data_IF_874631823842
#
_entry.id   IF_874631823842
#
_cell.length_a   1.000
_cell.length_b   1.000
_cell.length_c   1.000
_cell.angle_alpha   90.00
_cell.angle_beta   90.00
_cell.angle_gamma   90.00
#
_symmetry.space_group_name_H-M   'P 1'
#
loop_
_entity.id
_entity.type
_entity.pdbx_description
1 polymer ?
#
# COMPACT_ATOMS: atom_id res chain seq x y z
N UNK A 1 -2.31 -67.00 54.31
CA UNK A 1 -1.55 -66.07 53.50
C UNK A 1 -1.41 -65.70 52.34
N UNK A 2 -1.69 -66.70 51.66
CA UNK A 2 -1.07 -66.98 49.75
C UNK A 2 -1.94 -65.84 49.09
N UNK A 3 -3.33 -66.14 49.32
CA UNK A 3 -4.84 -65.82 48.98
C UNK A 3 -5.02 -64.22 48.81
N UNK A 4 -4.75 -63.26 49.13
CA UNK A 4 -4.66 -62.19 49.62
C UNK A 4 -3.58 -61.45 48.48
N UNK A 5 -2.39 -62.09 48.86
CA UNK A 5 -0.87 -61.81 47.93
C UNK A 5 -1.11 -61.91 46.89
N UNK A 6 -1.72 -63.01 46.24
CA UNK A 6 -2.08 -63.31 44.72
C UNK A 6 -2.90 -62.39 44.02
N UNK A 7 -4.17 -62.06 44.98
CA UNK A 7 -5.23 -61.03 44.96
C UNK A 7 -4.35 -59.27 44.27
N UNK A 8 -3.35 -59.25 45.21
CA UNK A 8 -2.81 -57.80 45.38
C UNK A 8 -2.08 -57.49 44.37
N UNK A 9 -1.11 -58.86 44.15
CA UNK A 9 -0.33 -59.23 42.95
C UNK A 9 -1.14 -59.27 40.95
N UNK A 10 -2.51 -59.43 41.22
CA UNK A 10 -3.30 -59.26 39.81
C UNK A 10 -3.56 -58.05 39.80
N UNK A 11 -4.20 -57.41 40.90
CA UNK A 11 -4.67 -55.91 40.54
C UNK A 11 -3.81 -55.18 40.14
N UNK A 12 -2.32 -54.99 40.97
CA UNK A 12 -1.40 -53.83 40.45
C UNK A 12 -1.08 -54.66 38.98
N UNK A 13 -1.01 -56.18 38.39
CA UNK A 13 -0.59 -55.99 37.38
C UNK A 13 -1.35 -55.47 36.42
N UNK A 14 -2.62 -55.95 36.53
CA UNK A 14 -3.77 -55.23 35.47
C UNK A 14 -3.79 -53.45 35.48
N UNK A 15 -3.79 -52.94 36.76
CA UNK A 15 -3.22 -51.51 36.78
C UNK A 15 -2.25 -51.01 36.13
N UNK A 16 -1.19 -51.65 36.03
CA UNK A 16 -0.20 -51.20 35.29
C UNK A 16 -0.20 -51.24 33.67
N UNK A 17 -0.75 -52.84 33.29
CA UNK A 17 -1.21 -52.98 31.99
C UNK A 17 -1.94 -52.09 31.51
N UNK A 18 -2.91 -51.47 32.18
CA UNK A 18 -4.27 -50.69 31.69
C UNK A 18 -3.48 -49.59 31.79
N UNK A 19 -2.66 -48.75 32.63
CA UNK A 19 -1.63 -47.54 32.52
C UNK A 19 -0.97 -47.65 31.03
N UNK A 20 0.07 -48.76 31.00
CA UNK A 20 0.60 -49.00 29.55
C UNK A 20 0.10 -48.50 28.42
N UNK A 21 -1.13 -49.52 28.34
CA UNK A 21 -2.26 -49.31 27.25
C UNK A 21 -2.50 -48.06 27.18
N UNK A 22 -2.71 -47.19 28.25
CA UNK A 22 -3.41 -45.61 27.70
C UNK A 22 -2.53 -44.66 27.58
N UNK A 23 -1.22 -44.85 28.07
CA UNK A 23 0.28 -44.49 27.76
C UNK A 23 0.61 -44.72 26.13
N UNK A 24 0.36 -45.87 25.39
CA UNK A 24 0.61 -46.55 24.49
C UNK A 24 -0.61 -45.95 23.34
N UNK A 25 -1.78 -45.84 24.19
CA UNK A 25 -2.92 -44.89 22.92
C UNK A 25 -2.93 -43.56 22.91
N UNK A 26 -2.13 -43.29 24.12
CA UNK A 26 -2.51 -41.46 23.77
C UNK A 26 -0.86 -41.45 23.19
N UNK A 27 0.18 -41.92 22.93
CA UNK A 27 1.28 -41.92 21.88
C UNK A 27 0.96 -41.83 20.18
N UNK A 28 -0.12 -43.44 20.23
CA UNK A 28 -0.30 -43.81 19.20
C UNK A 28 -1.14 -42.56 18.35
N UNK A 29 -2.12 -42.04 18.93
CA UNK A 29 -3.17 -40.92 19.06
C UNK A 29 -2.31 -39.43 18.86
N UNK A 30 -1.27 -39.20 19.36
CA UNK A 30 -0.03 -38.08 19.30
C UNK A 30 0.97 -38.34 17.97
N UNK A 31 0.85 -39.67 17.52
CA UNK A 31 2.23 -39.92 16.23
C UNK A 31 1.15 -39.48 15.20
N UNK A 32 -0.37 -40.17 15.29
CA UNK A 32 -1.41 -39.77 14.02
C UNK A 32 -1.62 -38.65 13.92
N UNK A 33 -1.92 -37.78 14.90
CA UNK A 33 -2.04 -36.66 14.85
C UNK A 33 -0.82 -35.71 13.95
N UNK A 34 0.71 -36.12 14.64
CA UNK A 34 2.04 -35.49 14.42
C UNK A 34 1.91 -36.19 12.72
N UNK A 35 1.78 -37.38 12.19
CA UNK A 35 1.34 -37.55 11.02
C UNK A 35 0.28 -36.67 10.10
N UNK A 36 -0.58 -36.15 10.55
CA UNK A 36 -1.82 -35.51 9.66
C UNK A 36 -1.16 -34.20 9.60
N UNK A 37 -0.66 -33.45 10.56
CA UNK A 37 -0.07 -32.32 10.33
C UNK A 37 1.26 -32.14 9.78
N UNK A 38 2.19 -33.23 9.71
CA UNK A 38 3.41 -33.53 8.20
C UNK A 38 2.71 -33.19 7.12
N UNK A 39 1.47 -34.20 6.64
CA UNK A 39 0.69 -33.76 5.81
C UNK A 39 -0.15 -32.99 5.45
N UNK A 40 -0.94 -32.16 6.03
CA UNK A 40 -1.41 -30.77 5.74
C UNK A 40 0.12 -30.13 4.86
N UNK A 41 0.92 -29.95 6.19
CA UNK A 41 2.63 -29.04 6.21
C UNK A 41 3.26 -29.19 4.92
N UNK A 42 3.16 -30.51 4.30
CA UNK A 42 3.32 -31.03 3.22
C UNK A 42 2.66 -30.76 1.86
N UNK A 43 1.65 -30.59 2.17
CA UNK A 43 0.85 -30.41 0.59
C UNK A 43 0.35 -28.53 0.73
N UNK A 44 0.96 -27.85 1.56
CA UNK A 44 0.48 -26.51 1.87
C UNK A 44 1.81 -25.95 1.28
N UNK A 45 2.97 -26.41 1.49
CA UNK A 45 4.38 -26.45 0.81
C UNK A 45 4.27 -26.37 -0.46
N UNK A 46 3.86 -27.75 -1.24
CA UNK A 46 3.37 -27.69 -2.91
C UNK A 46 2.70 -27.03 -3.27
N UNK A 47 1.60 -26.52 -2.71
CA UNK A 47 0.25 -25.44 -3.14
C UNK A 47 1.02 -24.24 -3.28
N UNK A 48 1.62 -23.73 -2.43
CA UNK A 48 2.13 -22.64 -1.95
C UNK A 48 3.66 -22.09 -3.03
N UNK A 49 4.15 -23.40 -3.67
CA UNK A 49 5.60 -23.38 -4.52
C UNK A 49 5.46 -22.82 -5.39
N UNK A 50 6.26 -21.56 -5.42
CA UNK A 50 6.59 -20.56 -6.21
C UNK A 50 7.67 -20.46 -7.65
N UNK A 51 7.82 -21.88 -8.16
CA UNK A 51 8.89 -22.12 -8.88
C UNK A 51 9.06 -21.07 -9.62
N UNK A 52 10.51 -20.55 -10.38
CA UNK A 52 10.96 -19.76 -11.55
C UNK A 52 9.55 -19.72 -12.66
N UNK A 53 9.26 -21.28 -12.82
CA UNK A 53 8.39 -21.11 -14.66
C UNK A 53 7.36 -20.63 -14.05
N UNK A 54 6.31 -21.04 -13.26
CA UNK A 54 5.26 -20.13 -12.42
C UNK A 54 5.77 -18.59 -12.18
N UNK A 55 6.48 -18.17 -11.53
CA UNK A 55 6.86 -16.79 -11.52
C UNK A 55 6.64 -16.22 -12.69
N UNK A 56 7.28 -16.57 -13.79
CA UNK A 56 7.26 -16.47 -14.68
C UNK A 56 5.69 -15.82 -15.63
N UNK A 57 5.32 -16.94 -15.81
CA UNK A 57 3.48 -16.87 -15.63
C UNK A 57 2.85 -15.43 -15.51
N UNK A 58 2.86 -15.77 -13.91
CA UNK A 58 2.64 -14.74 -13.49
C UNK A 58 3.17 -13.43 -13.43
N UNK A 59 4.32 -12.77 -14.21
CA UNK A 59 4.82 -11.64 -14.44
C UNK A 59 4.65 -11.51 -16.10
N UNK A 60 4.05 -12.51 -16.98
CA UNK A 60 3.52 -12.42 -18.30
C UNK A 60 1.88 -11.81 -17.86
N UNK A 61 1.33 -12.57 -17.18
CA UNK A 61 -0.09 -11.95 -17.18
C UNK A 61 -0.01 -10.87 -16.37
N UNK A 62 0.80 -10.47 -15.66
CA UNK A 62 1.02 -8.78 -15.31
C UNK A 62 0.89 -8.12 -16.31
N UNK A 63 1.81 -8.10 -17.02
CA UNK A 63 2.25 -7.26 -18.37
C UNK A 63 0.85 -7.30 -19.32
N UNK A 64 0.51 -8.34 -19.22
CA UNK A 64 -0.61 -8.31 -20.18
C UNK A 64 -1.94 -7.52 -19.44
N UNK A 65 -2.16 -8.02 -18.18
CA UNK A 65 -3.48 -6.70 -17.63
C UNK A 65 -2.44 -5.30 -17.47
N UNK A 66 -1.76 -5.24 -17.53
CA UNK A 66 -1.34 -3.77 -17.53
C UNK A 66 -1.28 -2.92 -18.99
N UNK A 67 -1.31 -4.01 -19.83
CA UNK A 67 -1.28 -3.28 -21.20
C UNK A 67 -2.88 -3.07 -21.28
N UNK A 68 -3.84 -4.15 -20.82
CA UNK A 68 -5.52 -4.00 -21.12
C UNK A 68 -5.75 -2.93 -20.17
N UNK A 69 -5.43 -2.82 -18.99
CA UNK A 69 -5.78 -1.83 -18.38
C UNK A 69 -5.59 0.01 -18.77
N UNK A 70 -4.10 0.30 -19.52
CA UNK A 70 -3.59 1.23 -20.40
C UNK A 70 -4.89 1.51 -21.49
N UNK A 71 -4.91 0.04 -22.04
CA UNK A 71 -5.73 0.28 -23.29
C UNK A 71 -7.07 1.04 -22.86
N UNK A 72 -8.10 0.82 -22.18
CA UNK A 72 -9.04 1.00 -21.71
C UNK A 72 -9.57 1.31 -20.56
N UNK A 73 -10.29 2.68 -19.73
CA UNK A 73 -11.03 2.49 -18.69
C UNK A 73 -11.92 1.48 -18.64
N UNK A 74 -11.05 0.22 -17.21
CA UNK A 74 -11.87 -0.86 -17.26
C UNK A 74 -11.27 -1.96 -17.83
N UNK A 75 -10.35 -2.35 -19.19
CA UNK A 75 -10.12 -2.99 -19.62
C UNK A 75 -9.68 -3.84 -18.74
N UNK A 76 -9.05 -3.81 -17.60
CA UNK A 76 -8.47 -5.08 -16.72
C UNK A 76 -8.95 -4.04 -15.31
N UNK A 77 -8.70 -5.41 -13.89
CA UNK A 77 -8.75 -5.21 -13.19
C UNK A 77 -7.80 -4.63 -12.40
N UNK A 78 -6.48 -4.19 -13.14
CA UNK A 78 -5.73 -2.91 -13.00
C UNK A 78 -5.79 -2.24 -13.03
N UNK A 79 -6.02 -1.23 -12.38
CA UNK A 79 -6.83 0.35 -12.81
C UNK A 79 -5.96 1.43 -13.31
N UNK A 80 -4.67 1.21 -13.53
CA UNK A 80 -3.51 1.74 -14.14
C UNK A 80 -3.82 3.24 -14.42
N UNK A 81 -4.32 3.93 -13.45
CA UNK A 81 -4.90 5.70 -13.22
C UNK A 81 -3.51 6.01 -13.56
N UNK A 82 -4.29 7.51 -14.48
CA UNK A 82 -3.09 8.23 -15.06
C UNK A 82 -3.17 9.42 -13.87
N UNK A 83 -1.94 9.11 -13.63
CA UNK A 83 -1.52 10.22 -12.29
C UNK A 83 -1.59 11.79 -12.42
N UNK A 84 -1.26 12.49 -13.91
CA UNK A 84 -0.91 13.49 -14.37
C UNK A 84 0.25 14.38 -13.85
N UNK A 85 1.43 13.32 -13.25
CA UNK A 85 2.51 13.73 -12.64
C UNK A 85 3.89 13.24 -14.18
N UNK A 86 3.52 14.65 -15.04
CA UNK A 86 4.84 14.26 -16.29
C UNK A 86 5.93 14.82 -16.00
N UNK A 87 6.10 14.93 -14.75
CA UNK A 87 7.84 15.72 -14.42
C UNK A 87 7.92 15.17 -12.88
N UNK A 88 8.75 14.02 -12.82
CA UNK A 88 9.59 13.77 -11.80
C UNK A 88 10.29 14.74 -11.04
N UNK A 89 10.80 14.82 -9.81
CA UNK A 89 11.95 15.73 -9.18
C UNK A 89 13.32 15.16 -9.69
N UNK A 90 13.71 16.10 -10.37
CA UNK A 90 15.40 16.21 -10.84
C UNK A 90 16.74 15.90 -9.78
N UNK A 91 16.17 16.33 -8.75
CA UNK A 91 17.78 16.11 -7.79
C UNK A 91 18.03 18.01 -7.28
N UNK A 92 17.58 18.89 -8.45
CA UNK A 92 18.26 20.13 -8.67
C UNK A 92 17.48 21.19 -8.38
N UNK A 93 16.15 20.86 -7.51
CA UNK A 93 15.23 21.97 -6.67
C UNK A 93 15.18 22.22 -5.53
N UNK A 94 14.74 23.39 -5.01
CA UNK A 94 15.76 24.49 -4.24
C UNK A 94 14.45 25.41 -3.61
N UNK A 95 14.23 25.27 -1.96
CA UNK A 95 13.36 26.20 -1.44
C UNK A 95 12.63 25.37 -0.40
N UNK A 96 11.52 26.18 -0.13
CA UNK A 96 10.42 25.49 1.21
C UNK A 96 9.44 24.69 0.37
N UNK A 97 9.08 23.45 0.65
CA UNK A 97 7.95 22.71 0.03
C UNK A 97 7.63 22.25 1.74
N UNK A 98 5.96 21.91 1.17
CA UNK A 98 5.66 21.43 2.30
C UNK A 98 4.61 19.82 1.94
N UNK A 99 4.65 18.99 2.29
CA UNK A 99 3.30 17.86 2.13
C UNK A 99 2.54 17.84 3.13
N UNK A 100 1.32 16.62 2.86
CA UNK A 100 0.43 16.40 3.98
C UNK A 100 -0.07 15.04 3.28
N UNK A 101 0.16 14.14 4.52
CA UNK A 101 -0.13 12.96 3.80
C UNK A 101 -1.08 12.25 4.74
N UNK A 102 -2.63 12.38 4.01
CA UNK A 102 -3.78 11.60 4.62
C UNK A 102 -3.67 10.55 4.79
N UNK A 103 -2.92 8.89 5.18
CA UNK A 103 -2.92 7.50 4.91
C UNK A 103 -4.26 7.03 5.75
N UNK A 104 -4.59 7.57 7.01
CA UNK A 104 -5.66 6.68 7.77
C UNK A 104 -6.18 7.25 8.74
N UNK A 105 -5.94 6.51 10.22
CA UNK A 105 -6.83 7.10 11.51
C UNK A 105 -5.41 8.37 11.82
N UNK A 106 -4.31 8.63 11.38
CA UNK A 106 -3.24 9.72 11.83
C UNK A 106 -2.88 10.11 10.12
N UNK A 107 -2.63 11.48 10.36
CA UNK A 107 -1.93 12.07 8.63
C UNK A 107 -0.73 12.63 9.58
N UNK A 108 -0.13 13.36 8.48
CA UNK A 108 1.28 13.41 8.96
C UNK A 108 1.41 14.92 8.62
N UNK A 109 1.82 16.06 8.85
CA UNK A 109 2.33 17.52 8.10
C UNK A 109 3.40 17.44 7.83
N UNK A 110 4.53 17.74 6.84
CA UNK A 110 6.08 17.33 7.16
C UNK A 110 6.74 18.94 6.69
N UNK A 111 7.43 19.46 6.05
CA UNK A 111 8.34 20.64 5.71
C UNK A 111 9.57 20.06 5.17
N UNK A 112 10.11 20.60 3.76
CA UNK A 112 11.50 20.22 3.89
C UNK A 112 12.43 21.68 2.92
N UNK A 113 12.97 21.61 3.34
CA UNK A 113 14.11 22.40 3.39
C UNK A 113 15.07 22.36 1.70
N UNK A 114 15.12 22.52 0.70
CA UNK A 114 15.53 21.54 -0.69
C UNK A 114 16.83 22.70 -0.96
N UNK A 115 18.41 22.00 -0.91
CA UNK A 115 18.96 22.90 -1.31
C UNK A 115 19.83 22.51 -2.94
N UNK A 116 19.22 21.68 -3.53
CA UNK A 116 19.49 21.58 -4.98
C UNK A 116 20.26 20.43 -4.62
N UNK A 117 21.30 19.98 -5.85
CA UNK A 117 22.17 18.76 -6.52
C UNK A 117 22.58 18.53 -5.49
N UNK A 118 23.47 19.40 -4.41
CA UNK A 118 24.72 18.95 -3.27
C UNK A 118 24.23 19.27 -2.46
N UNK A 119 23.21 20.35 -1.78
CA UNK A 119 22.38 20.15 -0.24
C UNK A 119 21.73 19.45 -0.10
N UNK A 120 20.83 18.65 -1.25
CA UNK A 120 19.76 18.08 -1.18
C UNK A 120 18.55 18.06 -0.26
N UNK A 121 18.26 17.50 0.88
CA UNK A 121 17.60 17.80 1.71
C UNK A 121 18.59 18.42 2.86
N UNK A 122 18.37 19.64 2.59
CA UNK A 122 19.02 20.52 3.86
C UNK A 122 18.44 20.33 5.14
N UNK A 123 17.22 20.85 5.32
CA UNK A 123 16.08 19.96 6.47
C UNK A 123 15.04 20.11 6.49
N UNK A 124 14.44 19.06 7.28
CA UNK A 124 13.15 17.84 7.17
C UNK A 124 12.87 17.83 8.89
N UNK A 125 11.26 18.21 8.59
CA UNK A 125 10.45 18.06 9.68
C UNK A 125 9.25 17.45 9.93
N UNK A 126 8.60 17.02 10.31
CA UNK A 126 7.16 16.36 10.51
C UNK A 126 6.71 16.31 11.92
N UNK A 127 5.38 16.62 11.68
CA UNK A 127 4.57 16.09 12.68
C UNK A 127 3.27 15.19 12.74
N UNK A 128 3.29 13.92 13.40
CA UNK A 128 2.07 13.18 13.15
C UNK A 128 0.59 13.69 14.49
N UNK A 129 -0.41 13.61 13.35
CA UNK A 129 -1.36 13.50 14.35
C UNK A 129 -2.44 13.08 13.95
N UNK A 130 -2.90 12.71 15.30
CA UNK A 130 -4.16 11.84 15.15
C UNK A 130 -5.17 12.45 14.87
N UNK A 131 -6.42 11.37 14.09
CA UNK A 131 -7.48 11.92 14.35
C UNK A 131 -8.84 11.67 14.85
N UNK A 132 -9.32 12.31 15.23
CA UNK A 132 -10.69 12.16 16.44
C UNK A 132 -11.43 11.76 15.74
N UNK A 133 -12.04 10.14 16.58
CA UNK A 133 -12.67 8.83 15.34
C UNK A 133 -13.63 9.84 15.26
N UNK A 134 -14.46 10.84 15.42
CA UNK A 134 -15.17 11.24 15.51
C UNK A 134 -15.58 12.26 14.11
N UNK A 135 -14.54 12.47 13.61
CA UNK A 135 -14.45 13.06 12.61
C UNK A 135 -14.17 12.05 11.12
N UNK A 136 -13.76 11.09 11.52
CA UNK A 136 -13.64 9.83 10.57
C UNK A 136 -15.04 9.40 9.86
N UNK A 137 -16.00 9.95 10.94
CA UNK A 137 -18.03 9.77 9.98
C UNK A 137 -18.52 10.75 10.10
N UNK A 138 -18.25 12.22 10.02
CA UNK A 138 -18.05 13.67 10.63
C UNK A 138 -18.66 13.82 9.47
N UNK A 139 -18.52 15.55 8.70
CA UNK A 139 -18.70 15.90 7.64
C UNK A 139 -17.32 16.37 7.02
N UNK A 140 -17.70 16.82 5.83
CA UNK A 140 -16.56 17.01 4.92
C UNK A 140 -15.32 18.02 5.29
N UNK A 141 -16.33 19.11 5.92
CA UNK A 141 -16.20 20.50 6.17
C UNK A 141 -15.24 20.47 7.65
N UNK A 142 -15.95 19.11 8.44
CA UNK A 142 -15.12 19.26 10.23
C UNK A 142 -13.79 18.32 9.60
N UNK A 143 -13.61 17.76 8.94
CA UNK A 143 -12.31 17.07 8.98
C UNK A 143 -11.41 18.09 7.92
N UNK A 144 -11.33 18.88 7.09
CA UNK A 144 -10.49 19.55 6.23
C UNK A 144 -10.44 20.37 7.43
N UNK A 145 -11.45 21.31 7.80
CA UNK A 145 -10.82 22.41 9.01
C UNK A 145 -9.86 21.45 10.52
N UNK A 146 -10.17 20.57 10.82
CA UNK A 146 -8.88 20.50 11.80
C UNK A 146 -7.72 19.79 11.03
N UNK A 147 -7.80 19.74 9.62
CA UNK A 147 -6.37 18.98 8.73
C UNK A 147 -6.05 20.64 8.58
N UNK A 148 -6.18 21.29 8.66
CA UNK A 148 -5.94 22.67 7.68
C UNK A 148 -5.45 23.68 8.99
N UNK A 149 -6.13 23.50 10.40
CA UNK A 149 -5.82 24.20 11.71
C UNK A 149 -4.77 23.28 12.01
N UNK A 150 -4.39 22.01 12.12
CA UNK A 150 -2.75 21.07 12.22
C UNK A 150 -2.15 22.08 11.61
N UNK A 151 -2.31 22.04 10.24
CA UNK A 151 -1.01 22.77 9.51
C UNK A 151 -0.87 24.24 9.77
N UNK A 152 -1.68 24.67 9.64
CA UNK A 152 -1.86 26.03 10.44
C UNK A 152 -0.52 26.25 11.61
N UNK A 153 -1.34 25.37 12.70
CA UNK A 153 0.06 25.71 13.65
C UNK A 153 1.60 24.90 13.51
N UNK A 154 1.47 23.94 12.33
CA UNK A 154 2.60 23.40 12.00
C UNK A 154 3.34 24.51 11.65
N UNK A 155 3.04 24.93 10.46
CA UNK A 155 3.96 26.35 9.91
C UNK A 155 4.09 27.37 10.87
N UNK A 156 3.00 28.06 11.38
CA UNK A 156 3.75 28.60 12.22
C UNK A 156 4.72 28.10 13.52
N UNK A 157 5.09 27.06 13.75
CA UNK A 157 6.87 26.46 13.98
C UNK A 157 7.75 26.96 13.18
N UNK A 158 7.72 27.35 12.08
CA UNK A 158 8.58 27.85 11.28
C UNK A 158 9.79 28.54 12.08
N UNK A 159 10.99 27.88 12.07
CA UNK A 159 12.06 27.93 12.49
C UNK A 159 13.34 28.82 12.19
N UNK A 160 14.43 29.00 12.21
CA UNK A 160 15.88 29.31 11.97
C UNK A 160 16.29 27.99 10.48
N UNK A 161 16.32 28.21 9.42
CA UNK A 161 16.57 27.54 8.24
C UNK A 161 15.53 27.36 7.48
N UNK A 162 14.00 27.81 7.81
CA UNK A 162 13.02 27.19 6.40
C UNK A 162 12.61 28.49 6.11
N UNK A 163 13.18 29.04 4.52
CA UNK A 163 12.90 30.16 4.05
C UNK A 163 11.91 29.90 2.80
N UNK A 164 10.91 30.87 3.17
CA UNK A 164 9.78 30.95 1.97
C UNK A 164 10.70 31.78 1.02
N UNK A 165 10.87 32.04 -0.06
CA UNK A 165 11.24 32.87 -1.15
C UNK A 165 10.35 33.83 -1.13
N UNK A 166 10.81 34.97 -1.01
CA UNK A 166 10.14 36.57 -1.03
C UNK A 166 9.28 36.44 -2.39
N UNK A 167 8.25 37.19 -1.99
CA UNK A 167 7.06 36.71 -2.91
C UNK A 167 6.64 35.65 -3.34
N UNK A 168 6.79 34.21 -2.49
CA UNK A 168 6.24 33.10 -3.53
C UNK A 168 5.78 32.17 -2.46
N UNK A 169 4.51 32.09 -2.66
CA UNK A 169 3.17 31.04 -1.28
C UNK A 169 3.71 29.93 -1.45
N UNK A 170 3.41 29.50 -0.19
CA UNK A 170 3.97 28.63 0.36
C UNK A 170 3.73 26.93 -0.76
N UNK A 171 3.85 25.80 -1.16
CA UNK A 171 3.56 25.11 -2.00
C UNK A 171 3.18 23.69 -1.26
N UNK A 172 2.11 22.67 -1.09
CA UNK A 172 1.87 22.11 -0.87
C UNK A 172 1.76 20.64 -1.21
N UNK A 173 2.46 19.76 -1.70
CA UNK A 173 2.11 18.21 -1.80
C UNK A 173 0.80 17.32 -1.26
N UNK A 174 -0.14 17.30 -1.25
CA UNK A 174 -1.41 16.40 -0.76
C UNK A 174 -1.27 15.32 -1.05
N UNK A 175 -1.04 14.46 -0.36
CA UNK A 175 -0.52 12.83 -0.70
C UNK A 175 -2.10 12.37 0.19
N UNK A 176 -3.01 11.74 -0.77
CA UNK A 176 -4.27 11.58 -0.30
C UNK A 176 -4.76 9.81 -1.16
N UNK A 177 -4.29 9.35 0.72
CA UNK A 177 -4.25 7.57 0.19
C UNK A 177 -5.81 6.59 0.01
N UNK A 178 -6.23 7.59 -0.63
CA UNK A 178 -7.76 6.99 -0.70
C UNK A 178 -7.77 6.74 -2.32
N UNK A 179 -9.41 5.28 -2.49
CA UNK A 179 -9.58 5.95 -3.79
C UNK A 179 -10.02 7.38 -4.60
N UNK A 180 -9.23 7.69 -5.25
CA UNK A 180 -9.59 8.98 -6.72
C UNK A 180 -9.59 8.98 -7.82
N UNK A 181 -10.40 9.80 -8.48
CA UNK A 181 -10.66 9.60 -9.85
C UNK A 181 -9.99 11.32 -10.14
N UNK A 182 -8.39 11.25 -10.37
CA UNK A 182 -7.61 13.01 -10.28
C UNK A 182 -8.19 13.05 -11.88
N UNK A 183 -8.28 14.35 -11.47
CA UNK A 183 -8.81 15.10 -13.03
C UNK A 183 -7.85 15.90 -13.80
N UNK A 184 -6.85 16.30 -12.92
CA UNK A 184 -5.77 17.30 -12.88
C UNK A 184 -3.90 16.80 -12.00
N UNK A 185 -3.38 17.00 -11.79
CA UNK A 185 -2.11 17.26 -11.08
C UNK A 185 -2.85 17.99 -9.41
N UNK A 186 -3.38 18.71 -9.88
CA UNK A 186 -4.03 19.04 -8.21
C UNK A 186 -5.10 19.13 -8.33
N UNK A 187 -6.04 18.16 -8.58
CA UNK A 187 -7.31 17.95 -8.30
C UNK A 187 -7.93 16.53 -9.08
N UNK A 188 -9.03 15.68 -7.79
CA UNK A 188 -9.35 14.43 -7.73
C UNK A 188 -10.49 14.46 -7.03
N UNK A 189 -11.68 13.93 -7.15
CA UNK A 189 -12.67 13.45 -6.83
C UNK A 189 -13.00 12.00 -5.94
N UNK A 190 -13.13 11.85 -4.48
CA UNK A 190 -12.93 11.16 -4.11
C UNK A 190 -14.25 10.02 -4.58
N UNK A 191 -13.89 8.48 -4.66
CA UNK A 191 -14.60 7.75 -5.27
C UNK A 191 -15.22 6.79 -4.24
N UNK A 192 -14.22 6.60 -3.04
CA UNK A 192 -15.07 5.77 -2.03
C UNK A 192 -13.91 6.02 -0.92
N UNK A 193 -14.63 6.25 0.08
CA UNK A 193 -13.78 6.22 1.46
C UNK A 193 -13.63 4.88 2.21
N UNK A 194 -12.39 4.56 2.77
CA UNK A 194 -11.83 2.95 2.86
C UNK A 194 -11.44 3.73 4.45
N UNK A 195 -10.46 1.95 5.02
CA UNK A 195 -9.89 2.61 6.39
C UNK A 195 -10.14 3.00 7.50
N UNK A 196 -12.27 2.66 7.55
CA UNK A 196 -12.73 2.93 8.59
C UNK A 196 -13.11 4.79 8.19
N UNK A 197 -13.30 4.85 7.22
CA UNK A 197 -14.02 6.56 6.76
C UNK A 197 -14.88 6.48 6.53
N UNK A 198 -16.21 6.76 6.58
CA UNK A 198 -17.19 7.47 5.90
C UNK A 198 -18.25 8.57 5.97
N UNK A 199 -17.45 9.76 5.07
CA UNK A 199 -18.10 10.92 5.29
C UNK A 199 -18.80 11.29 4.57
N UNK A 200 -20.18 11.00 3.72
CA UNK A 200 -20.68 10.88 2.84
C UNK A 200 -20.58 11.84 1.75
N UNK A 201 -20.81 13.26 2.13
CA UNK A 201 -20.33 14.81 1.92
C UNK A 201 -19.35 14.50 0.54
N UNK A 202 -17.96 14.12 0.96
CA UNK A 202 -16.92 14.14 0.48
C UNK A 202 -16.96 13.23 -0.97
N UNK A 203 -17.79 12.21 -1.07
CA UNK A 203 -17.59 11.42 -1.91
C UNK A 203 -18.22 11.99 -2.93
N UNK A 204 -17.39 11.83 -4.38
CA UNK A 204 -17.80 12.72 -5.34
C UNK A 204 -16.97 13.83 -5.83
N UNK A 205 -16.65 14.65 -4.90
CA UNK A 205 -15.95 16.01 -4.64
C UNK A 205 -14.63 15.88 -4.58
N UNK A 206 -14.25 17.29 -5.23
CA UNK A 206 -12.79 17.75 -4.92
C UNK A 206 -11.84 17.37 -4.08
N UNK A 207 -10.90 16.43 -3.49
CA UNK A 207 -10.65 16.74 -2.12
C UNK A 207 -9.48 17.88 -2.06
N UNK A 208 -9.05 18.46 -3.22
CA UNK A 208 -7.96 19.38 -3.15
C UNK A 208 -8.90 20.64 -3.18
N UNK A 209 -10.17 20.92 -3.84
CA UNK A 209 -10.97 21.73 -3.30
C UNK A 209 -11.75 22.31 -1.78
N UNK A 210 -11.86 21.00 -1.15
CA UNK A 210 -12.24 21.05 0.21
C UNK A 210 -11.51 21.28 1.28
N UNK A 211 -9.86 21.25 0.88
CA UNK A 211 -8.58 21.17 1.63
C UNK A 211 -8.84 22.72 1.54
N UNK A 212 -8.84 23.28 -0.23
CA UNK A 212 -8.08 24.57 -0.40
C UNK A 212 -8.96 25.65 0.47
N UNK A 213 -10.49 25.62 0.45
CA UNK A 213 -11.54 25.97 0.97
C UNK A 213 -11.54 26.11 2.43
N UNK A 214 -10.97 25.06 3.23
CA UNK A 214 -10.54 24.83 4.59
C UNK A 214 -9.13 25.78 5.21
N UNK A 215 -8.14 25.88 4.20
CA UNK A 215 -6.92 26.76 4.63
C UNK A 215 -7.64 27.98 4.30
N UNK A 216 -8.36 28.64 3.14
CA UNK A 216 -8.95 30.16 3.14
C UNK A 216 -9.89 30.67 3.96
N UNK A 217 -10.50 29.57 4.47
CA UNK A 217 -11.22 29.92 5.92
C UNK A 217 -10.49 30.62 7.10
N UNK A 218 -9.50 29.45 7.38
CA UNK A 218 -8.67 30.46 8.64
C UNK A 218 -7.46 31.29 8.23
N UNK A 219 -7.67 31.59 6.28
CA UNK A 219 -6.44 32.45 6.11
C UNK A 219 -4.83 31.83 5.88
N UNK A 220 -4.72 30.43 5.89
CA UNK A 220 -4.01 30.22 5.58
C UNK A 220 -2.71 30.08 4.30
N UNK A 221 -1.96 30.83 4.24
CA UNK A 221 -1.48 31.46 2.52
C UNK A 221 -0.55 30.27 2.33
N UNK A 222 -1.02 29.34 1.61
CA UNK A 222 -0.66 28.15 0.99
C UNK A 222 -1.30 27.31 -0.64
N UNK A 223 -0.77 26.89 -1.24
CA UNK A 223 -1.64 26.31 -2.21
C UNK A 223 -1.13 25.13 -2.39
N UNK A 224 -2.07 23.94 -3.00
CA UNK A 224 -1.98 22.90 -2.95
C UNK A 224 -0.94 22.81 -4.22
N UNK A 225 -0.09 22.22 -4.67
CA UNK A 225 0.65 21.93 -5.75
C UNK A 225 0.02 20.99 -7.23
N UNK A 226 0.12 19.73 -5.89
CA UNK A 226 -0.20 17.95 -6.44
C UNK A 226 -0.81 17.74 -5.87
N UNK A 227 -2.19 17.06 -6.23
CA UNK A 227 -2.60 15.39 -5.36
C UNK A 227 -1.83 14.57 -5.65
N UNK A 228 -1.31 13.74 -4.80
CA UNK A 228 -0.66 12.44 -5.07
C UNK A 228 -1.23 11.21 -4.50
N UNK A 229 -0.78 10.38 -5.13
CA UNK A 229 -1.26 8.76 -4.11
C UNK A 229 0.53 8.73 -3.77
N UNK A 230 0.51 7.79 -2.22
CA UNK A 230 1.40 7.56 -1.79
C UNK A 230 2.22 6.73 -2.14
N UNK A 231 2.27 5.83 -3.31
CA UNK A 231 2.84 5.19 -4.02
C UNK A 231 3.59 6.10 -5.39
N UNK A 232 2.86 6.83 -5.42
CA UNK A 232 3.24 7.95 -6.65
C UNK A 232 4.81 8.62 -6.16
N UNK A 233 3.96 9.27 -4.29
CA UNK A 233 4.87 9.94 -3.40
C UNK A 233 6.56 9.11 -3.18
N UNK A 234 6.26 8.27 -3.52
CA UNK A 234 7.39 6.84 -2.88
C UNK A 234 8.49 7.14 -4.22
N UNK A 235 7.66 6.92 -5.44
CA UNK A 235 8.32 6.98 -6.48
C UNK A 235 9.00 8.26 -6.62
N UNK A 236 8.31 9.58 -6.61
CA UNK A 236 9.05 10.87 -6.96
C UNK A 236 10.38 10.81 -5.74
N UNK A 237 9.96 10.77 -4.44
CA UNK A 237 11.45 10.77 -3.63
C UNK A 237 12.42 9.81 -4.32
N UNK A 238 11.83 8.91 -4.37
CA UNK A 238 13.08 7.98 -5.04
C UNK A 238 13.98 8.20 -5.93
N UNK A 239 12.89 8.80 -7.06
CA UNK A 239 13.67 9.64 -7.94
C UNK A 239 14.47 11.00 -8.16
N UNK A 240 14.10 11.73 -6.88
CA UNK A 240 14.90 12.99 -6.34
C UNK A 240 16.43 12.18 -6.31
N UNK A 241 16.08 11.03 -5.55
CA UNK A 241 17.87 10.67 -5.06
C UNK A 241 18.32 10.34 -6.22
N UNK A 242 17.81 9.04 -7.17
CA UNK A 242 18.55 8.43 -7.90
C UNK A 242 17.67 8.21 -8.64
N UNK A 243 18.03 8.84 -10.40
CA UNK A 243 17.51 9.28 -11.44
C UNK A 243 16.92 7.95 -12.23
N UNK A 244 17.65 6.90 -11.85
CA UNK A 244 16.92 5.83 -12.28
C UNK A 244 16.03 4.91 -11.60
N UNK A 245 15.54 5.52 -10.49
CA UNK A 245 14.40 5.00 -10.38
C UNK A 245 12.97 4.89 -11.33
N UNK A 246 12.58 3.75 -11.69
CA UNK A 246 11.62 4.11 -13.22
C UNK A 246 10.01 3.21 -12.48
N UNK A 247 10.29 2.65 -10.73
CA UNK A 247 8.91 2.31 -10.22
C UNK A 247 9.60 2.33 -8.76
N UNK A 248 8.13 2.51 -7.76
CA UNK A 248 7.72 2.27 -6.85
C UNK A 248 7.12 0.90 -6.05
N UNK A 249 7.29 0.71 -4.94
CA UNK A 249 6.13 -0.58 -4.53
C UNK A 249 6.09 -0.39 -2.82
N UNK A 250 4.71 -0.20 -2.55
CA UNK A 250 4.46 -0.25 -1.11
C UNK A 250 4.31 -1.60 -0.98
N UNK A 251 5.05 -2.28 0.10
CA UNK A 251 4.37 -3.51 0.37
C UNK A 251 4.49 -3.67 2.33
N UNK A 252 2.86 -3.03 2.70
CA UNK A 252 2.65 -3.32 4.13
C UNK A 252 1.56 -3.56 4.43
N UNK A 253 0.53 -2.79 5.42
CA UNK A 253 -0.89 -3.41 5.49
C UNK A 253 -1.65 -3.34 4.20
N UNK A 254 -1.66 -2.57 2.95
CA UNK A 254 -1.75 -2.96 1.67
C UNK A 254 -0.68 -3.09 0.95
N UNK A 255 -1.35 -3.39 -0.37
CA UNK A 255 0.07 -3.33 -1.72
C UNK A 255 -0.60 -2.49 -2.24
N UNK A 256 0.50 -1.55 -3.30
CA UNK A 256 0.14 -1.00 -4.50
C UNK A 256 1.60 -0.64 -5.26
N UNK A 257 2.01 -0.43 -6.65
CA UNK A 257 2.84 -0.19 -7.28
C UNK A 257 2.53 1.11 -8.12
N UNK A 258 3.61 1.98 -8.44
CA UNK A 258 3.52 3.06 -9.46
C UNK A 258 4.54 3.01 -9.88
N UNK A 259 4.62 3.38 -11.60
CA UNK A 259 5.54 3.36 -12.21
C UNK A 259 5.94 4.47 -13.48
N UNK A 260 7.32 4.81 -13.72
CA UNK A 260 6.62 5.69 -15.34
C UNK A 260 6.97 5.02 -16.80
N UNK A 261 6.05 5.61 -17.17
CA UNK A 261 5.48 4.64 -18.55
C UNK A 261 5.56 5.94 -19.47
N UNK A 262 5.86 5.15 -21.05
CA UNK A 262 6.19 6.21 -22.27
C UNK A 262 4.72 6.65 -22.50
N UNK A 263 4.53 8.14 -22.39
CA UNK A 263 3.07 8.15 -22.53
C UNK A 263 2.88 8.29 -23.57
N UNK A 264 3.16 8.05 -25.28
CA UNK A 264 2.37 7.68 -26.34
C UNK A 264 2.09 6.27 -26.37
N UNK A 265 2.21 5.60 -24.83
CA UNK A 265 2.17 4.25 -25.26
C UNK A 265 0.81 3.61 -24.28
N UNK A 266 0.16 4.61 -23.50
CA UNK A 266 -1.07 4.86 -22.90
C UNK A 266 -2.41 5.23 -23.84
N UNK A 267 -2.73 4.02 -24.56
CA UNK A 267 -4.04 4.16 -25.82
C UNK A 267 -4.93 5.02 -25.16
N UNK A 268 -5.30 4.82 -23.78
CA UNK A 268 -6.88 5.59 -22.90
C UNK A 268 -6.31 6.98 -22.95
N UNK A 269 -5.16 7.60 -22.64
CA UNK A 269 -5.03 9.09 -22.65
C UNK A 269 -5.15 9.52 -24.18
N UNK A 270 -5.95 10.47 -24.13
CA UNK A 270 -6.27 11.37 -25.13
C UNK A 270 -5.75 13.03 -24.37
N UNK A 271 -4.85 13.50 -24.15
CA UNK A 271 -4.71 14.81 -23.34
C UNK A 271 -2.83 15.41 -24.41
N UNK A 272 -2.84 15.88 -23.60
CA UNK A 272 -1.29 16.78 -24.52
C UNK A 272 -0.85 16.02 -23.21
N UNK A 273 0.73 14.98 -24.71
CA UNK A 273 1.50 14.86 -23.99
C UNK A 273 2.70 15.48 -23.26
N UNK A 274 3.15 14.82 -22.14
CA UNK A 274 4.33 15.20 -21.24
C UNK A 274 5.37 15.43 -22.13
N UNK A 275 5.94 16.71 -22.10
CA UNK A 275 7.20 17.15 -22.64
C UNK A 275 8.01 16.40 -22.12
N UNK A 276 8.45 15.86 -21.58
CA UNK A 276 9.25 14.65 -20.99
C UNK A 276 8.87 13.12 -21.75
N UNK A 277 7.75 13.22 -22.41
CA UNK A 277 7.10 11.99 -23.19
C UNK A 277 6.88 10.93 -21.89
N UNK A 278 7.43 11.17 -20.47
CA UNK A 278 6.86 10.53 -19.36
C UNK A 278 5.43 10.34 -18.50
N UNK A 279 4.99 9.35 -18.33
CA UNK A 279 3.78 9.77 -17.60
C UNK A 279 4.03 8.64 -16.50
N UNK A 280 3.55 9.01 -15.51
CA UNK A 280 3.70 7.85 -13.80
C UNK A 280 2.16 7.49 -13.84
N UNK A 281 2.25 6.65 -13.67
CA UNK A 281 0.98 5.56 -13.40
C UNK A 281 1.14 4.99 -12.52
N UNK A 282 -0.52 4.93 -11.72
CA UNK A 282 -0.50 4.77 -10.55
C UNK A 282 -1.58 2.92 -11.00
N UNK A 283 -0.64 1.67 -10.68
CA UNK A 283 -1.24 0.62 -11.00
C UNK A 283 -2.67 -0.24 -10.56
N UNK A 284 -2.44 0.22 -9.05
CA UNK A 284 -3.72 0.12 -8.39
C UNK A 284 -3.64 -1.33 -8.26
N UNK A 285 -2.20 -2.11 -7.87
CA UNK A 285 -2.41 -3.52 -8.28
C UNK A 285 -2.66 -4.95 -7.03
N UNK A 286 -3.53 -3.97 -6.46
CA UNK A 286 -3.70 -5.07 -5.51
C UNK A 286 -4.89 -5.80 -5.91
N UNK A 287 -5.50 -5.41 -6.82
CA UNK A 287 -6.76 -6.44 -7.46
C UNK A 287 -6.04 -7.21 -8.52
N UNK A 288 -4.78 -7.37 -8.64
CA UNK A 288 -4.41 -8.59 -9.52
C UNK A 288 -5.19 -9.74 -9.48
N UNK A 289 -5.50 -10.28 -10.29
CA UNK A 289 -5.72 -11.74 -10.15
C UNK A 289 -5.40 -12.56 -11.37
N UNK A 290 -4.69 -13.91 -11.22
CA UNK A 290 -4.20 -14.31 -12.68
C UNK A 290 -4.42 -16.34 -11.96
N UNK A 291 -4.89 -16.84 -12.81
CA UNK A 291 -4.85 -18.68 -12.53
C UNK A 291 -3.17 -18.78 -12.49
N UNK A 292 -2.58 -18.15 -12.81
CA UNK A 292 -0.98 -18.76 -12.76
C UNK A 292 -0.59 -18.60 -10.91
N UNK A 293 -1.48 -17.67 -10.17
CA UNK A 293 -1.50 -17.49 -8.84
C UNK A 293 -1.53 -18.75 -8.00
N UNK A 294 -0.48 -19.05 -6.64
CA UNK A 294 -0.38 -20.14 -6.11
C UNK A 294 -1.69 -20.13 -5.06
N UNK A 295 -2.87 -19.97 -5.28
CA UNK A 295 -4.07 -19.89 -4.47
C UNK A 295 -4.62 -21.22 -4.13
N UNK A 296 -4.81 -21.27 -2.53
CA UNK A 296 -5.26 -22.56 -1.58
C UNK A 296 -6.70 -22.31 -1.45
N UNK A 297 -7.29 -23.41 -0.83
CA UNK A 297 -8.44 -23.19 0.22
C UNK A 297 -8.34 -22.62 0.77
N UNK A 298 -7.59 -22.10 2.12
CA UNK A 298 -7.26 -20.83 2.53
C UNK A 298 -7.77 -19.95 2.32
N UNK A 299 -6.78 -19.33 1.24
CA UNK A 299 -7.18 -17.89 0.10
C UNK A 299 -8.04 -18.15 -0.09
N UNK A 300 -8.84 -19.11 -0.58
CA UNK A 300 -10.55 -18.67 -0.98
C UNK A 300 -11.20 -18.92 0.67
N UNK A 301 -11.13 -19.16 1.23
CA UNK A 301 -11.50 -19.23 2.62
C UNK A 301 -11.86 -17.91 2.85
N UNK A 302 -10.55 -17.54 3.17
CA UNK A 302 -10.32 -15.99 3.67
C UNK A 302 -10.98 -14.50 2.53
N UNK A 303 -10.87 -14.65 1.25
CA UNK A 303 -11.36 -14.21 0.41
C UNK A 303 -12.91 -14.18 0.36
N UNK A 304 -13.85 -15.01 0.57
CA UNK A 304 -14.88 -15.31 0.76
C UNK A 304 -15.64 -14.87 2.29
N UNK A 305 -14.93 -14.53 3.30
CA UNK A 305 -14.87 -14.24 4.55
C UNK A 305 -15.12 -12.94 4.91
N UNK A 306 -13.89 -12.24 3.45
CA UNK A 306 -13.85 -10.91 3.26
C UNK A 306 -14.70 -9.73 3.46
N UNK A 307 -14.50 -8.78 3.90
CA UNK A 307 -15.26 -7.64 3.60
C UNK A 307 -15.93 -7.39 2.05
N UNK A 308 -14.81 -7.37 1.22
CA UNK A 308 -14.86 -7.56 -0.19
C UNK A 308 -14.45 -8.33 -1.31
N UNK A 309 -15.34 -9.88 -0.96
CA UNK A 309 -15.11 -11.33 -1.71
C UNK A 309 -14.58 -10.77 -3.16
N UNK A 310 -13.66 -11.65 -3.78
CA UNK A 310 -13.71 -11.53 -5.36
C UNK A 310 -12.63 -10.22 -5.64
N UNK A 311 -12.22 -9.38 -4.63
CA UNK A 311 -11.52 -8.45 -4.98
C UNK A 311 -10.60 -7.91 -3.87
N UNK A 312 -9.18 -7.61 -4.47
CA UNK A 312 -7.84 -7.45 -4.00
C UNK A 312 -7.03 -8.94 -3.24
N UNK A 313 -7.55 -9.58 -4.44
CA UNK A 313 -6.69 -10.65 -4.52
C UNK A 313 -5.38 -10.77 -3.91
N UNK A 314 -4.49 -9.95 -4.51
CA UNK A 314 -3.31 -9.83 -4.77
C UNK A 314 -2.75 -9.17 -3.30
N UNK A 315 -3.13 -8.66 -2.45
CA UNK A 315 -3.13 -7.76 -1.25
C UNK A 315 -3.31 -8.85 -0.07
N UNK A 316 -4.44 -10.05 -0.15
CA UNK A 316 -4.53 -11.05 0.89
C UNK A 316 -3.21 -12.17 0.69
N UNK A 317 -2.69 -12.48 -0.67
CA UNK A 317 -1.84 -13.01 -0.80
C UNK A 317 -0.24 -12.77 -0.19
N UNK A 318 0.20 -11.09 -0.43
CA UNK A 318 0.94 -10.57 0.07
C UNK A 318 1.13 -10.02 1.71
N UNK A 319 0.07 -10.15 2.37
CA UNK A 319 -0.09 -10.46 3.47
C UNK A 319 0.30 -12.05 4.24
N UNK A 320 0.22 -12.72 3.61
CA UNK A 320 0.76 -14.02 3.52
C UNK A 320 1.81 -15.16 2.89
N UNK A 321 2.79 -14.13 2.00
CA UNK A 321 3.95 -14.88 1.41
C UNK A 321 4.04 -14.40 0.04
N UNK A 322 5.10 -14.02 -0.29
CA UNK A 322 5.79 -13.51 -1.68
C UNK A 322 4.89 -12.57 -2.13
N UNK A 323 5.95 -11.52 -2.08
CA UNK A 323 6.44 -10.67 -2.78
C UNK A 323 7.60 -9.89 -3.68
N UNK A 324 8.47 -10.63 -3.11
CA UNK A 324 9.96 -10.12 -3.47
C UNK A 324 10.28 -11.02 -4.82
N UNK A 325 9.66 -12.10 -5.00
CA UNK A 325 9.96 -12.95 -6.17
C UNK A 325 9.03 -12.66 -7.43
N UNK A 326 7.85 -11.44 -7.53
CA UNK A 326 6.78 -11.08 -8.52
C UNK A 326 8.31 -9.66 -9.01
N UNK A 327 8.70 -9.41 -8.12
CA UNK A 327 9.59 -8.17 -8.40
C UNK A 327 10.55 -8.42 -8.81
N UNK A 328 11.42 -9.21 -8.97
CA UNK A 328 12.73 -9.42 -8.90
C UNK A 328 12.51 -9.84 -10.66
N UNK A 329 11.36 -10.87 -11.03
CA UNK A 329 11.20 -11.16 -12.51
C UNK A 329 10.83 -9.80 -13.11
N UNK A 330 9.94 -8.59 -12.34
CA UNK A 330 9.41 -7.99 -13.05
C UNK A 330 10.67 -6.71 -13.68
N UNK A 331 11.41 -6.70 -12.58
CA UNK A 331 12.59 -5.91 -12.51
C UNK A 331 13.56 -6.57 -13.67
N UNK A 332 13.88 -7.44 -13.92
CA UNK A 332 14.98 -8.48 -14.57
C UNK A 332 14.45 -8.31 -15.66
N UNK A 333 13.07 -8.57 -16.47
CA UNK A 333 12.11 -8.48 -17.84
C UNK A 333 12.85 -6.76 -18.31
N UNK A 334 13.12 -5.59 -17.18
CA UNK A 334 13.05 -4.37 -18.11
C UNK A 334 14.18 -3.31 -17.28
N UNK A 335 15.34 -4.55 -16.62
CA UNK A 335 16.73 -4.13 -16.37
C UNK A 335 16.71 -2.86 -15.51
N UNK A 336 15.34 -2.55 -14.68
CA UNK A 336 15.19 -1.47 -13.90
C UNK A 336 15.70 -1.37 -12.64
N UNK A 337 15.26 -0.22 -11.79
CA UNK A 337 15.92 -0.36 -10.45
C UNK A 337 14.19 0.08 -9.60
N UNK A 338 13.62 -0.74 -8.60
CA UNK A 338 12.87 -0.03 -7.79
C UNK A 338 13.21 0.46 -6.48
N UNK A 339 12.17 0.87 -6.08
CA UNK A 339 12.43 1.94 -4.87
C UNK A 339 11.81 0.69 -3.70
N UNK A 340 11.68 0.02 -2.52
CA UNK A 340 10.75 -0.40 -1.99
C UNK A 340 10.63 0.27 -0.51
N UNK A 341 9.47 0.90 -0.42
CA UNK A 341 8.91 1.44 1.39
C UNK A 341 8.63 0.14 2.32
N UNK A 342 9.11 0.15 3.26
CA UNK A 342 8.79 -0.40 4.54
C UNK A 342 7.54 0.57 5.12
N UNK A 343 6.24 0.52 5.32
CA UNK A 343 5.49 1.17 6.08
C UNK A 343 5.07 0.49 7.17
#
# INVERSE_FOLDING_TARGET
>A
MGKVTVAATVVCAAAVCAAAALVVRRRMKSTGRWARAVAILKEMEEKCGTPIGKLRQVADAMTVEMHAGLASEGGSKLKMLISYVDNLPTGDEKGLFYALDLGGTNFRVLRVQLGGREGRVVKQEFEEVSIPPHLMTGSSHELFDYIAAALAKFVATEGEGFHVSPGRQRELGFTFSFPVRQTSIASGDLIKWTKGFSIEDTVGEDVVGELTKAMERIGLDMRVAALVNDTIGTLAGGRYHNKDAIAAVILGTGTNAAYVERAHAIPKWHGLLPKSGEMVINMEWGNFRSSHLPLTEYDEALDTESLNPGEQVAILMCQFHVTIAYIDSFIDSHNARAVLADF
#
